data_IF_741823261666
#
_entry.id   IF_741823261666
#
_cell.length_a   1.000
_cell.length_b   1.000
_cell.length_c   1.000
_cell.angle_alpha   90.00
_cell.angle_beta   90.00
_cell.angle_gamma   90.00
#
_symmetry.space_group_name_H-M   'P 1'
#
loop_
_entity.id
_entity.type
_entity.pdbx_description
1 polymer ?
#
# COMPACT_ATOMS: atom_id res chain seq x y z
N UNK A 1 20.62 -2.11 9.49
CA UNK A 1 20.22 -1.89 8.35
C UNK A 1 19.88 -2.49 7.44
N UNK A 2 18.68 -3.06 6.84
CA UNK A 2 18.23 -4.04 5.77
C UNK A 2 18.79 -3.69 4.49
N UNK A 3 18.84 -2.35 3.81
CA UNK A 3 19.11 -2.12 2.78
C UNK A 3 20.31 -2.48 2.10
N UNK A 4 20.23 -2.74 1.24
CA UNK A 4 22.08 -3.24 0.36
C UNK A 4 22.14 -4.95 0.84
N UNK A 5 21.22 -5.35 1.44
CA UNK A 5 21.59 -6.72 2.23
C UNK A 5 20.49 -7.62 1.09
N UNK A 6 20.87 -9.02 0.68
CA UNK A 6 20.34 -9.91 -0.16
C UNK A 6 19.57 -10.56 0.98
N UNK A 7 18.51 -11.79 0.86
CA UNK A 7 17.90 -11.54 1.52
C UNK A 7 18.69 -12.83 2.65
N UNK A 8 19.50 -13.63 2.12
CA UNK A 8 20.56 -14.52 2.87
C UNK A 8 20.94 -14.02 4.19
N UNK A 9 21.51 -12.74 3.33
CA UNK A 9 22.20 -11.96 4.46
C UNK A 9 20.99 -11.14 5.59
N UNK A 10 20.01 -10.97 5.65
CA UNK A 10 18.86 -10.61 6.10
C UNK A 10 18.52 -12.07 7.25
N UNK A 11 18.57 -12.71 6.69
CA UNK A 11 18.14 -13.95 7.61
C UNK A 11 18.97 -14.20 8.64
N UNK A 12 20.50 -14.11 8.03
CA UNK A 12 21.80 -14.02 9.08
C UNK A 12 22.35 -13.47 10.05
N UNK A 13 22.11 -11.81 9.44
CA UNK A 13 22.44 -10.86 10.61
C UNK A 13 20.93 -10.47 11.31
N UNK A 14 19.76 -10.45 10.66
CA UNK A 14 18.48 -10.02 11.49
C UNK A 14 17.24 -11.32 11.56
N UNK A 15 17.69 -12.59 11.40
CA UNK A 15 16.37 -13.51 10.95
C UNK A 15 15.51 -13.51 12.56
N UNK A 16 16.03 -13.09 13.54
CA UNK A 16 14.98 -12.96 14.58
C UNK A 16 13.62 -11.85 14.35
N UNK A 17 14.04 -10.70 14.10
CA UNK A 17 13.66 -9.56 13.74
C UNK A 17 12.94 -10.27 12.13
N UNK A 18 13.43 -10.50 11.43
CA UNK A 18 12.97 -11.34 9.69
C UNK A 18 11.38 -12.16 10.43
N UNK A 19 11.31 -13.12 11.39
CA UNK A 19 10.43 -13.82 12.23
C UNK A 19 9.76 -12.98 12.84
N UNK A 20 9.67 -12.15 13.52
CA UNK A 20 9.05 -11.28 14.06
C UNK A 20 8.10 -10.17 12.94
N UNK A 21 8.47 -9.91 12.04
CA UNK A 21 7.74 -9.27 10.82
C UNK A 21 7.47 -9.96 9.91
N UNK A 22 7.18 -11.38 9.84
CA UNK A 22 6.54 -12.32 9.17
C UNK A 22 5.20 -12.84 10.15
N UNK A 23 5.33 -12.81 11.61
CA UNK A 23 4.25 -13.03 12.25
C UNK A 23 3.36 -11.45 12.72
N UNK A 24 3.93 -10.37 11.41
CA UNK A 24 3.11 -9.09 11.68
C UNK A 24 3.49 -8.35 12.82
N UNK A 25 4.13 -8.61 13.37
CA UNK A 25 4.79 -7.85 14.66
C UNK A 25 5.25 -5.84 13.81
N UNK A 26 5.18 -5.53 15.03
CA UNK A 26 5.49 -3.86 14.28
C UNK A 26 7.36 -3.97 14.35
N UNK A 27 7.93 -4.25 13.47
CA UNK A 27 9.31 -4.42 13.15
C UNK A 27 9.97 -3.12 12.62
N UNK A 28 10.62 -2.62 13.67
CA UNK A 28 11.56 -1.17 12.64
C UNK A 28 12.76 -1.96 11.81
N UNK A 29 12.79 -2.85 10.46
CA UNK A 29 13.76 -3.52 9.62
C UNK A 29 14.99 -2.86 9.43
N UNK A 30 15.98 -3.09 10.16
CA UNK A 30 17.34 -2.45 10.11
C UNK A 30 17.14 -1.32 10.40
N UNK A 31 16.27 -1.17 11.56
CA UNK A 31 16.26 0.20 12.48
C UNK A 31 15.77 1.17 11.37
N UNK A 32 14.80 1.46 10.49
CA UNK A 32 13.69 2.04 9.46
C UNK A 32 13.19 2.26 10.34
N UNK A 33 11.88 2.74 9.23
CA UNK A 33 10.33 3.28 9.64
C UNK A 33 9.29 1.81 9.72
N UNK A 34 8.60 1.90 10.99
CA UNK A 34 7.47 1.38 11.03
C UNK A 34 6.75 1.15 9.84
N UNK A 35 5.69 0.34 9.74
CA UNK A 35 4.62 0.65 8.21
C UNK A 35 3.77 1.37 8.90
N UNK A 36 3.05 1.51 9.80
CA UNK A 36 2.25 2.84 10.13
C UNK A 36 3.49 4.37 9.69
N UNK A 37 4.65 4.34 10.56
CA UNK A 37 4.95 5.66 9.86
C UNK A 37 4.96 6.38 8.88
N UNK A 38 5.16 4.93 7.64
CA UNK A 38 5.41 5.57 6.31
C UNK A 38 3.44 5.61 6.34
N UNK A 39 2.17 5.23 6.08
CA UNK A 39 1.66 5.05 6.18
C UNK A 39 1.27 6.65 6.69
N UNK A 40 1.31 6.95 8.01
CA UNK A 40 1.14 8.45 8.06
C UNK A 40 1.65 9.47 7.75
N UNK A 41 2.86 9.38 7.00
CA UNK A 41 3.46 10.60 6.39
C UNK A 41 2.87 10.17 4.74
N UNK A 42 2.10 9.17 4.29
CA UNK A 42 2.23 9.05 3.22
C UNK A 42 0.86 9.10 2.40
N UNK A 43 -0.63 8.86 3.38
CA UNK A 43 -1.75 8.90 2.96
C UNK A 43 -2.50 10.49 2.89
N UNK A 44 -1.69 11.39 3.86
CA UNK A 44 -2.04 12.48 3.91
C UNK A 44 -1.78 13.26 3.32
N UNK A 45 -0.96 12.76 2.24
CA UNK A 45 -0.57 13.37 0.98
C UNK A 45 -1.23 13.13 -0.32
N UNK A 46 -2.10 12.11 -0.24
CA UNK A 46 -2.93 11.54 -1.28
C UNK A 46 -4.25 12.53 -0.80
N UNK A 47 -4.82 12.25 0.36
CA UNK A 47 -5.86 13.18 0.89
C UNK A 47 -5.71 14.53 0.01
N UNK A 48 -4.80 15.24 0.89
CA UNK A 48 -4.71 16.65 0.58
C UNK A 48 -4.49 16.86 -1.07
N UNK A 49 -4.08 15.89 -1.76
CA UNK A 49 -3.70 16.04 -3.50
C UNK A 49 -4.77 15.57 -4.07
N UNK A 50 -6.25 14.78 -3.68
CA UNK A 50 -7.32 14.54 -4.03
C UNK A 50 -8.33 15.90 -4.26
N UNK A 51 -8.39 16.65 -2.85
CA UNK A 51 -8.69 18.03 -2.27
C UNK A 51 -8.82 18.79 -3.49
N UNK A 52 -7.93 18.22 -4.13
CA UNK A 52 -7.15 19.36 -5.38
C UNK A 52 -8.02 19.76 -6.72
N UNK A 53 -8.45 18.32 -6.93
CA UNK A 53 -8.98 17.85 -7.98
C UNK A 53 -10.03 18.98 -8.62
N UNK A 54 -10.59 19.14 -9.72
CA UNK A 54 -11.96 18.99 -10.25
C UNK A 54 -12.47 17.48 -10.11
N UNK A 55 -14.03 17.83 -9.84
CA UNK A 55 -15.35 17.01 -9.62
C UNK A 55 -15.10 16.03 -10.96
N UNK A 56 -14.80 14.75 -10.80
CA UNK A 56 -14.30 13.90 -11.70
C UNK A 56 -12.63 13.54 -12.32
N UNK A 57 -11.96 14.57 -11.41
CA UNK A 57 -10.74 14.18 -11.63
C UNK A 57 -9.67 12.97 -10.98
N UNK A 58 -8.76 12.81 -11.73
CA UNK A 58 -7.66 11.66 -11.32
C UNK A 58 -6.88 11.54 -10.81
N UNK A 59 -6.42 11.01 -9.66
CA UNK A 59 -5.19 11.04 -8.91
C UNK A 59 -4.23 10.51 -9.31
N UNK A 60 -3.32 10.71 -10.03
CA UNK A 60 -1.92 9.45 -10.43
C UNK A 60 -1.17 9.56 -9.06
N UNK A 61 -0.63 8.44 -8.70
CA UNK A 61 0.56 8.19 -7.61
C UNK A 61 1.40 7.53 -7.84
N UNK A 62 2.82 7.80 -7.65
CA UNK A 62 3.55 7.09 -8.04
C UNK A 62 4.51 6.72 -6.86
N UNK A 63 4.86 5.83 -6.35
CA UNK A 63 5.45 5.52 -5.26
C UNK A 63 6.13 3.92 -5.67
N UNK A 64 6.60 3.35 -4.07
CA UNK A 64 6.82 2.15 -4.04
C UNK A 64 5.57 0.95 -3.65
N UNK A 65 5.69 -0.23 -3.75
CA UNK A 65 4.79 -1.60 -3.12
C UNK A 65 4.58 -1.56 -1.60
N UNK A 66 5.72 -1.10 -0.61
CA UNK A 66 5.82 -1.18 0.66
C UNK A 66 4.69 0.09 0.84
N UNK A 67 5.46 1.52 0.31
CA UNK A 67 4.42 2.27 0.74
C UNK A 67 3.22 2.58 0.26
N UNK A 68 3.06 1.70 -1.09
CA UNK A 68 1.66 1.97 -1.75
C UNK A 68 0.47 1.12 -0.57
N UNK A 69 1.40 -0.11 -0.46
CA UNK A 69 0.24 -1.13 0.24
C UNK A 69 -0.45 -0.60 1.99
N UNK A 70 0.40 0.39 2.34
CA UNK A 70 0.67 0.75 3.94
C UNK A 70 -0.72 1.75 3.63
N UNK A 71 0.09 2.72 2.38
CA UNK A 71 -0.92 4.06 2.17
C UNK A 71 -2.75 3.57 1.99
N UNK A 72 -2.64 2.52 1.24
CA UNK A 72 -3.80 1.91 1.17
C UNK A 72 -5.02 1.03 1.85
N UNK A 73 -3.95 0.62 2.67
CA UNK A 73 -4.64 0.01 4.40
C UNK A 73 -4.86 0.86 5.37
N UNK A 74 -4.13 2.13 5.25
CA UNK A 74 -4.57 3.33 5.76
C UNK A 74 -6.08 3.98 5.70
N UNK A 75 -5.95 4.70 4.26
CA UNK A 75 -6.98 5.23 3.32
C UNK A 75 -8.23 4.19 3.51
N UNK A 76 -8.15 2.77 3.20
CA UNK A 76 -9.53 2.28 3.29
C UNK A 76 -10.12 1.86 4.71
N UNK A 77 -9.14 2.19 5.97
CA UNK A 77 -9.57 2.45 7.53
C UNK A 77 -9.10 0.58 7.73
N UNK A 78 -8.33 0.02 7.27
CA UNK A 78 -7.64 -1.34 7.73
C UNK A 78 -6.89 -1.42 9.18
N UNK A 79 -7.13 -2.30 9.68
CA UNK A 79 -6.06 -1.90 11.27
C UNK A 79 -4.75 -1.91 10.66
N UNK A 80 -3.95 -1.73 11.15
CA UNK A 80 -2.50 -1.82 10.94
C UNK A 80 -1.93 -3.18 10.63
N UNK A 81 -2.03 -3.83 11.45
CA UNK A 81 -1.80 -5.34 11.53
C UNK A 81 -2.47 -6.55 10.57
N UNK A 82 -3.32 -5.83 9.67
CA UNK A 82 -4.49 -6.54 8.68
C UNK A 82 -3.47 -5.91 7.13
N UNK A 83 -2.62 -5.14 7.23
CA UNK A 83 -2.08 -4.76 5.77
C UNK A 83 -1.37 -5.79 4.75
N UNK A 84 -0.80 -6.49 5.73
CA UNK A 84 -0.15 -7.57 4.81
C UNK A 84 -1.12 -8.95 3.95
N UNK A 85 -2.69 -8.16 4.50
CA UNK A 85 -3.67 -8.75 3.71
C UNK A 85 -3.86 -8.74 2.18
N UNK A 86 -3.30 -7.21 2.10
CA UNK A 86 -3.07 -7.12 0.99
C UNK A 86 -1.98 -7.40 -0.20
N UNK A 87 -1.65 -7.90 -0.91
CA UNK A 87 -0.87 -8.47 -1.86
C UNK A 87 0.27 -7.46 -2.00
N UNK A 88 1.70 -7.48 -2.86
CA UNK A 88 2.65 -6.51 -3.03
C UNK A 88 2.17 -6.42 -4.62
N UNK A 89 2.51 -4.91 -4.93
CA UNK A 89 2.21 -4.57 -5.74
C UNK A 89 3.74 -5.37 -6.86
N UNK A 90 3.10 -5.64 -8.39
CA UNK A 90 4.32 -6.19 -8.83
C UNK A 90 5.11 -4.31 -9.96
N UNK A 91 6.17 -4.87 -10.87
CA UNK A 91 6.80 -3.35 -11.12
C UNK A 91 5.51 -3.56 -12.53
N UNK A 92 5.29 -2.06 -12.30
CA UNK A 92 3.99 -1.13 -13.57
C UNK A 92 2.97 -1.29 -13.35
N UNK A 93 2.50 -2.28 -12.22
CA UNK A 93 1.52 -2.74 -11.83
C UNK A 93 0.65 -1.37 -10.86
N UNK A 94 -0.10 -1.15 -10.76
CA UNK A 94 -1.47 -0.72 -10.27
C UNK A 94 -2.44 -0.89 -9.37
N UNK A 95 -3.06 0.03 -8.43
CA UNK A 95 -4.26 0.01 -7.74
C UNK A 95 -5.18 0.88 -7.96
N UNK A 96 -6.51 0.65 -7.74
CA UNK A 96 -7.23 2.10 -8.31
C UNK A 96 -8.38 2.05 -6.72
N UNK A 97 -8.64 2.96 -6.23
CA UNK A 97 -9.51 3.45 -5.33
C UNK A 97 -10.06 4.55 -5.81
N UNK A 98 -11.81 4.44 -5.38
CA UNK A 98 -12.28 5.63 -5.18
C UNK A 98 -12.99 5.76 -4.35
N UNK A 99 -13.51 7.18 -4.04
CA UNK A 99 -14.21 7.75 -2.87
C UNK A 99 -15.23 7.03 -3.06
N UNK A 100 -15.96 7.30 -2.08
CA UNK A 100 -17.79 6.96 -1.44
C UNK A 100 -18.40 7.76 -0.32
N UNK A 101 -19.15 8.13 -0.34
CA UNK A 101 -19.89 9.14 1.22
C UNK A 101 -19.38 7.61 2.92
N UNK A 102 -18.99 6.97 2.47
CA UNK A 102 -18.13 5.87 3.35
C UNK A 102 -16.71 5.75 3.75
N UNK A 103 -16.26 6.95 2.47
CA UNK A 103 -14.82 6.45 2.93
C UNK A 103 -14.52 6.05 1.72
N UNK A 104 -12.78 5.69 1.40
CA UNK A 104 -12.11 5.06 0.47
C UNK A 104 -12.32 4.08 0.55
N UNK A 105 -12.42 3.33 -1.24
CA UNK A 105 -12.49 1.88 -1.37
C UNK A 105 -11.53 1.34 -2.25
N UNK A 106 -10.86 0.14 -2.11
CA UNK A 106 -9.88 -0.50 -3.15
C UNK A 106 -10.72 -1.09 -4.12
N UNK A 107 -10.59 -0.48 -5.73
CA UNK A 107 -11.41 -1.04 -6.42
C UNK A 107 -10.59 -2.27 -7.12
N UNK A 108 -9.19 -1.82 -7.50
CA UNK A 108 -8.65 -2.62 -8.42
C UNK A 108 -7.16 -2.82 -7.29
N UNK A 109 -6.40 -4.11 -7.53
CA UNK A 109 -5.31 -4.25 -6.74
C UNK A 109 -4.35 -4.96 -7.98
N UNK A 110 -3.29 -4.47 -7.45
CA UNK A 110 -2.07 -5.15 -8.47
C UNK A 110 -2.17 -5.55 -9.93
N UNK A 111 -3.13 -4.52 -10.89
CA UNK A 111 -3.68 -5.17 -12.40
C UNK A 111 -2.07 -4.21 -13.06
N UNK A 112 -2.03 -5.41 -14.30
CA UNK A 112 -0.69 -5.50 -14.82
C UNK A 112 -1.45 -5.23 -16.64
N UNK A 113 -3.08 -5.08 -16.87
CA UNK A 113 -3.23 -4.91 -18.00
C UNK A 113 -4.43 -3.87 -17.83
N UNK A 114 -5.12 -2.87 -18.72
CA UNK A 114 -6.03 -1.88 -18.51
C UNK A 114 -7.07 -3.01 -18.27
N UNK A 115 -8.47 -2.49 -17.61
CA UNK A 115 -9.41 -3.30 -17.27
C UNK A 115 -10.68 -3.27 -18.24
N UNK A 116 -10.97 -4.89 -18.31
CA UNK A 116 -11.57 -4.83 -19.41
C UNK A 116 -13.06 -3.82 -18.73
N UNK A 117 -14.16 -3.55 -19.56
CA UNK A 117 -15.11 -3.22 -19.34
C UNK A 117 -15.84 -4.06 -18.59
N UNK A 118 -16.37 -3.57 -17.57
CA UNK A 118 -17.49 -4.83 -17.22
C UNK A 118 -18.89 -4.64 -18.00
N UNK A 119 -19.07 -5.53 -18.37
CA UNK A 119 -20.51 -5.37 -19.25
C UNK A 119 -21.50 -5.76 -18.17
N UNK A 120 -21.75 -4.67 -17.64
CA UNK A 120 -22.79 -4.60 -16.40
C UNK A 120 -24.30 -4.30 -16.52
N UNK A 121 -25.69 -5.15 -17.40
CA UNK A 121 -26.77 -4.70 -17.34
C UNK A 121 -27.15 -4.07 -16.33
N UNK A 122 -26.94 -2.91 -15.77
CA UNK A 122 -28.02 -2.03 -14.78
C UNK A 122 -28.18 -0.89 -15.47
N UNK A 123 -29.64 -0.78 -15.94
CA UNK A 123 -29.81 0.23 -16.95
C UNK A 123 -30.94 0.88 -15.37
#
# INVERSE_FOLDING_TARGET
>A
MWQGLTHDEILERYGEQYAAWKRGEPVRRGGGELETEVAERAAPVVERSVDKLPDGGTLVVVSHGGTIRTTIGRLIGLPPGTWEALGGLSNCCWSVLGETPRGWRLLEHNAGSLPEPVLGDDD
#
